data_IF_506336236979
#
_entry.id   IF_506336236979
#
_cell.length_a   1.000
_cell.length_b   1.000
_cell.length_c   1.000
_cell.angle_alpha   90.00
_cell.angle_beta   90.00
_cell.angle_gamma   90.00
#
_symmetry.space_group_name_H-M   'P 1'
#
loop_
_entity.id
_entity.type
_entity.pdbx_description
1 polymer ?
#
# COMPACT_ATOMS: atom_id res chain seq x y z
N UNK A 1 37.70 29.37 37.87
CA UNK A 1 38.59 28.22 36.86
C UNK A 1 38.35 26.91 37.04
N UNK A 2 36.83 26.70 36.92
CA UNK A 2 36.59 24.99 36.62
C UNK A 2 35.41 25.14 34.85
N UNK A 3 35.74 25.94 34.31
CA UNK A 3 35.06 26.00 32.60
C UNK A 3 35.71 25.02 31.92
N UNK A 4 37.40 24.61 32.11
CA UNK A 4 37.96 23.69 30.81
C UNK A 4 37.20 22.39 31.05
N UNK A 5 36.74 21.89 32.38
CA UNK A 5 36.51 20.48 32.71
C UNK A 5 35.37 20.04 32.07
N UNK A 6 34.21 21.11 32.35
CA UNK A 6 33.02 20.54 31.63
C UNK A 6 33.22 20.23 30.04
N UNK A 7 33.72 21.09 29.26
CA UNK A 7 33.39 21.78 28.05
C UNK A 7 34.40 20.20 27.44
N UNK A 8 35.76 19.56 28.25
CA UNK A 8 36.47 18.60 27.95
C UNK A 8 35.77 17.03 28.10
N UNK A 9 34.50 17.38 29.01
CA UNK A 9 34.11 16.17 29.37
C UNK A 9 32.56 16.08 28.00
N UNK A 10 32.05 16.96 27.92
CA UNK A 10 31.12 17.25 26.62
C UNK A 10 31.59 16.75 25.59
N UNK A 11 32.94 17.46 25.17
CA UNK A 11 33.43 16.85 24.02
C UNK A 11 34.16 15.44 23.79
N UNK A 12 34.12 14.80 24.93
CA UNK A 12 34.21 13.19 24.49
C UNK A 12 32.96 12.35 24.76
N UNK A 13 32.23 12.91 25.52
CA UNK A 13 31.01 12.10 25.00
C UNK A 13 30.27 12.87 23.96
N UNK A 14 30.66 13.48 23.52
CA UNK A 14 29.91 13.48 21.56
C UNK A 14 31.61 13.11 21.01
N UNK A 15 32.44 12.62 20.84
CA UNK A 15 33.43 12.24 20.14
C UNK A 15 32.86 11.05 19.25
N UNK A 16 32.33 10.11 19.86
CA UNK A 16 31.55 8.89 19.04
C UNK A 16 30.38 9.36 17.81
N UNK A 17 29.75 10.56 18.13
CA UNK A 17 28.47 10.75 17.46
C UNK A 17 29.23 11.62 16.34
N UNK A 18 30.73 12.53 16.32
CA UNK A 18 31.30 13.23 15.55
C UNK A 18 31.66 12.47 14.23
N UNK A 19 32.19 11.58 15.45
CA UNK A 19 33.44 10.64 14.61
C UNK A 19 32.53 9.60 13.43
N UNK A 20 31.14 9.50 13.85
CA UNK A 20 30.30 8.91 13.17
C UNK A 20 29.37 9.53 12.10
N UNK A 21 28.74 11.05 12.37
CA UNK A 21 28.53 12.15 11.57
C UNK A 21 29.78 12.44 10.08
N UNK A 22 30.97 12.07 10.92
CA UNK A 22 32.16 12.55 9.61
C UNK A 22 32.51 11.36 8.81
N UNK A 23 32.07 10.02 9.13
CA UNK A 23 31.64 8.97 8.20
C UNK A 23 31.16 9.14 7.44
N UNK A 24 30.34 9.71 7.75
CA UNK A 24 28.79 9.61 6.88
C UNK A 24 29.38 10.79 6.17
N UNK A 25 29.79 11.75 6.41
CA UNK A 25 30.16 13.09 5.33
C UNK A 25 31.12 12.72 4.43
N UNK A 26 31.89 11.73 4.21
CA UNK A 26 32.72 11.30 3.30
C UNK A 26 32.03 11.18 2.07
N UNK A 27 31.12 10.15 1.86
CA UNK A 27 30.37 9.49 0.97
C UNK A 27 29.61 10.95 0.72
N UNK A 28 28.86 11.77 1.41
CA UNK A 28 27.72 12.47 0.81
C UNK A 28 28.45 13.40 0.40
N UNK A 29 29.46 14.33 1.00
CA UNK A 29 30.39 15.19 0.00
C UNK A 29 30.72 15.02 -1.63
N UNK A 30 31.44 13.72 -1.63
CA UNK A 30 31.41 13.12 -3.00
C UNK A 30 30.29 13.21 -3.80
N UNK A 31 29.10 12.41 -3.25
CA UNK A 31 28.05 12.79 -3.65
C UNK A 31 27.33 14.21 -4.35
N UNK A 32 27.59 14.96 -3.60
CA UNK A 32 27.22 16.58 -3.65
C UNK A 32 27.78 17.11 -4.51
N UNK A 33 28.76 17.05 -4.91
CA UNK A 33 30.17 17.23 -5.93
C UNK A 33 29.71 16.74 -7.38
N UNK A 34 28.99 15.77 -7.15
CA UNK A 34 28.52 14.91 -8.49
C UNK A 34 26.83 15.40 -8.94
N UNK A 35 26.42 15.72 -7.78
CA UNK A 35 24.86 15.96 -8.33
C UNK A 35 24.18 17.01 -8.21
N UNK A 36 25.04 17.74 -7.42
CA UNK A 36 24.96 19.58 -7.00
C UNK A 36 24.01 19.14 -5.52
N UNK A 37 23.61 20.40 -5.07
CA UNK A 37 22.75 20.78 -3.57
C UNK A 37 21.41 19.66 -3.93
N UNK A 38 20.73 19.57 -5.34
CA UNK A 38 19.16 18.85 -5.32
C UNK A 38 19.51 17.81 -5.21
N UNK A 39 20.67 16.62 -5.81
CA UNK A 39 21.09 15.40 -5.59
C UNK A 39 20.92 15.12 -4.20
N UNK A 40 21.10 15.68 -3.07
CA UNK A 40 21.09 14.89 -1.43
C UNK A 40 19.91 14.16 -1.48
N UNK A 41 18.88 15.07 -2.08
CA UNK A 41 17.33 14.40 -1.84
C UNK A 41 17.65 13.11 -2.87
N UNK A 42 17.93 12.88 -3.68
CA UNK A 42 18.38 11.37 -4.50
C UNK A 42 18.94 9.95 -3.62
N UNK A 43 20.26 10.88 -2.81
CA UNK A 43 21.09 9.93 -1.88
C UNK A 43 20.01 9.36 -0.44
N UNK A 44 18.98 10.47 -0.36
CA UNK A 44 18.32 9.92 1.36
C UNK A 44 17.28 9.27 0.33
N UNK A 45 16.45 9.18 -0.89
CA UNK A 45 15.43 8.34 -1.35
C UNK A 45 16.18 7.30 -2.20
N UNK A 46 17.20 7.34 -2.36
CA UNK A 46 17.96 6.26 -3.28
C UNK A 46 17.57 4.51 -2.56
N UNK A 47 17.67 4.39 -0.82
CA UNK A 47 17.52 3.35 -0.83
C UNK A 47 16.21 2.35 -0.47
N UNK A 48 15.28 3.35 0.02
CA UNK A 48 14.01 3.05 -0.46
C UNK A 48 13.52 2.92 -1.78
N UNK A 49 13.82 3.93 -2.38
CA UNK A 49 13.84 3.85 -4.13
C UNK A 49 14.18 2.33 -4.46
N UNK A 50 15.37 1.72 -4.03
CA UNK A 50 15.87 -0.10 -4.37
C UNK A 50 15.35 -0.27 -3.89
N UNK A 51 14.51 -0.48 -2.45
CA UNK A 51 13.64 -1.68 -1.86
C UNK A 51 12.42 -1.58 -2.73
N UNK A 52 11.75 -0.32 -2.88
CA UNK A 52 9.91 0.05 -3.82
C UNK A 52 10.78 -1.09 -4.96
N UNK A 53 12.18 -0.74 -5.90
CA UNK A 53 12.18 -1.15 -7.31
C UNK A 53 11.89 -2.34 -7.46
N UNK A 54 13.09 -3.17 -6.13
CA UNK A 54 12.99 -4.33 -5.77
C UNK A 54 11.88 -5.61 -5.42
N UNK A 55 10.95 -4.97 -4.52
CA UNK A 55 10.12 -5.51 -4.30
C UNK A 55 8.75 -5.31 -4.78
N UNK A 56 8.66 -4.08 -5.56
CA UNK A 56 7.18 -3.55 -6.10
C UNK A 56 7.10 -3.22 -7.68
N UNK A 57 8.29 -3.06 -7.90
CA UNK A 57 8.49 -2.98 -9.69
C UNK A 57 8.68 -4.05 -9.79
N UNK A 58 9.60 -4.75 -9.51
CA UNK A 58 10.44 -5.76 -10.14
C UNK A 58 8.77 -7.05 -10.28
N UNK A 59 8.00 -7.26 -9.38
CA UNK A 59 6.90 -8.16 -9.49
C UNK A 59 5.77 -7.43 -10.24
N UNK A 60 5.54 -6.46 -10.59
CA UNK A 60 5.09 -5.66 -10.96
C UNK A 60 5.11 -5.98 -12.59
N UNK A 61 6.20 -5.27 -13.24
CA UNK A 61 6.43 -6.19 -14.37
C UNK A 61 6.54 -6.90 -14.74
N UNK A 62 7.08 -8.51 -14.01
CA UNK A 62 6.67 -9.82 -13.87
C UNK A 62 5.31 -10.21 -14.54
N UNK A 63 4.41 -9.05 -13.38
CA UNK A 63 3.01 -9.47 -14.23
C UNK A 63 2.47 -9.01 -15.22
N UNK A 64 3.00 -7.70 -15.86
CA UNK A 64 2.54 -7.16 -17.23
C UNK A 64 2.89 -8.25 -18.14
N UNK A 65 4.33 -8.66 -18.07
CA UNK A 65 4.58 -9.66 -18.94
C UNK A 65 3.62 -11.14 -19.14
N UNK A 66 3.61 -11.57 -17.91
CA UNK A 66 2.77 -12.81 -17.64
C UNK A 66 1.53 -12.27 -18.21
N UNK A 67 0.67 -11.04 -18.22
CA UNK A 67 -0.52 -10.50 -18.55
C UNK A 67 -0.44 -11.27 -20.49
N UNK A 68 0.94 -11.40 -21.08
CA UNK A 68 1.01 -11.68 -22.49
C UNK A 68 1.23 -12.38 -22.70
N UNK A 69 1.61 -13.68 -21.95
CA UNK A 69 1.88 -14.63 -22.29
C UNK A 69 1.02 -16.10 -21.48
N UNK A 70 0.78 -17.02 -22.54
CA UNK A 70 -0.17 -18.51 -21.63
C UNK A 70 -0.01 -19.51 -21.27
N UNK A 71 -0.25 -19.89 -20.12
CA UNK A 71 0.23 -21.21 -19.58
C UNK A 71 -0.02 -20.71 -18.03
N UNK A 72 0.08 -21.96 -17.17
CA UNK A 72 0.27 -21.87 -15.15
C UNK A 72 1.77 -22.21 -15.05
N UNK A 73 2.89 -22.17 -15.80
CA UNK A 73 3.91 -22.49 -15.34
C UNK A 73 4.43 -20.97 -14.67
N UNK A 74 5.15 -21.26 -13.54
CA UNK A 74 5.95 -20.34 -12.60
C UNK A 74 7.01 -19.61 -13.36
N UNK A 75 8.09 -20.06 -14.01
CA UNK A 75 8.69 -19.02 -14.74
C UNK A 75 8.44 -18.74 -16.11
N UNK A 76 8.77 -17.43 -16.65
CA UNK A 76 8.53 -16.97 -17.77
C UNK A 76 8.61 -17.65 -18.85
N UNK A 77 10.38 -18.40 -18.95
CA UNK A 77 10.86 -19.00 -20.15
C UNK A 77 9.81 -20.28 -20.55
N UNK A 78 9.28 -20.57 -19.53
CA UNK A 78 8.33 -22.15 -19.78
C UNK A 78 7.05 -21.77 -20.57
N UNK A 79 6.71 -20.24 -20.51
CA UNK A 79 5.38 -20.20 -21.34
C UNK A 79 5.63 -19.35 -22.59
N UNK A 80 4.19 -19.54 -23.33
CA UNK A 80 4.44 -19.23 -24.88
C UNK A 80 4.22 -17.89 -24.90
N UNK A 81 5.02 -16.95 -25.75
CA UNK A 81 4.46 -15.50 -25.70
C UNK A 81 3.41 -15.30 -26.42
N UNK A 82 1.93 -15.33 -26.35
CA UNK A 82 0.78 -14.69 -27.44
C UNK A 82 0.92 -13.53 -27.99
N UNK A 83 1.18 -12.89 -27.32
CA UNK A 83 0.99 -11.06 -27.23
C UNK A 83 -0.15 -10.67 -26.80
N UNK A 84 -1.07 -10.36 -27.90
CA UNK A 84 -2.36 -9.04 -27.38
C UNK A 84 -3.50 -10.33 -27.13
N UNK A 85 -3.13 -11.68 -27.93
CA UNK A 85 -4.34 -12.55 -28.10
C UNK A 85 -5.42 -12.89 -26.71
N UNK A 86 -4.76 -12.43 -25.76
CA UNK A 86 -5.34 -12.75 -24.47
C UNK A 86 -6.15 -11.68 -23.89
N UNK A 87 -5.68 -10.37 -24.64
CA UNK A 87 -6.83 -9.11 -24.66
C UNK A 87 -7.86 -9.52 -25.54
N UNK A 88 -7.83 -9.83 -27.09
CA UNK A 88 -8.45 -9.82 -27.94
C UNK A 88 -9.78 -10.84 -27.08
N UNK A 89 -9.23 -11.91 -26.43
CA UNK A 89 -9.97 -12.82 -26.08
C UNK A 89 -11.05 -12.37 -25.25
N UNK A 90 -10.58 -11.54 -24.50
CA UNK A 90 -10.95 -10.76 -23.03
C UNK A 90 -11.98 -9.90 -23.71
N UNK A 91 -11.91 -9.26 -24.54
CA UNK A 91 -13.10 -7.83 -25.32
C UNK A 91 -13.35 -8.60 -26.77
N UNK A 92 -13.64 -9.66 -26.78
CA UNK A 92 -14.25 -10.39 -27.91
C UNK A 92 -15.66 -10.82 -27.34
N UNK A 93 -16.79 -9.74 -27.45
CA UNK A 93 -17.75 -9.87 -26.74
C UNK A 93 -18.55 -9.29 -28.01
N UNK A 94 -20.16 -10.12 -27.84
CA UNK A 94 -20.91 -9.33 -29.01
C UNK A 94 -21.86 -7.95 -28.91
N UNK A 95 -21.89 -8.50 -27.91
CA UNK A 95 -22.68 -6.41 -26.83
C UNK A 95 -21.61 -6.44 -25.56
N UNK A 96 -21.42 -5.38 -25.52
CA UNK A 96 -20.44 -4.66 -24.21
C UNK A 96 -21.32 -4.09 -22.94
N UNK A 97 -22.96 -4.19 -23.71
CA UNK A 97 -23.84 -3.70 -22.78
C UNK A 97 -24.77 -5.40 -21.58
N UNK A 98 -23.78 -6.25 -21.80
CA UNK A 98 -24.43 -7.31 -21.29
C UNK A 98 -23.75 -8.20 -21.24
N UNK A 99 -22.81 -8.65 -19.83
CA UNK A 99 -21.55 -9.35 -19.80
C UNK A 99 -21.91 -10.56 -20.05
N UNK A 100 -23.07 -11.30 -20.27
CA UNK A 100 -23.29 -12.22 -20.31
C UNK A 100 -22.72 -13.04 -21.75
N UNK A 101 -22.89 -12.33 -22.84
CA UNK A 101 -22.37 -12.16 -24.05
C UNK A 101 -20.91 -12.46 -24.66
N UNK A 102 -19.99 -12.20 -23.52
CA UNK A 102 -18.32 -12.17 -23.54
C UNK A 102 -17.95 -13.66 -23.35
N UNK A 103 -17.20 -13.84 -24.50
CA UNK A 103 -16.36 -15.45 -24.26
C UNK A 103 -16.14 -15.53 -23.35
N UNK A 104 -15.67 -14.93 -21.93
CA UNK A 104 -15.17 -14.14 -20.75
C UNK A 104 -16.38 -14.07 -19.74
N UNK A 105 -17.43 -14.06 -19.59
CA UNK A 105 -18.02 -13.60 -19.01
C UNK A 105 -18.36 -13.88 -17.38
N UNK A 106 -17.45 -14.82 -17.09
CA UNK A 106 -16.78 -14.76 -15.26
C UNK A 106 -16.25 -13.59 -14.89
N UNK A 107 -15.25 -13.19 -15.86
CA UNK A 107 -14.18 -11.80 -15.87
C UNK A 107 -15.00 -10.46 -15.59
N UNK A 108 -16.28 -10.45 -16.65
CA UNK A 108 -16.66 -9.35 -16.84
C UNK A 108 -18.09 -9.07 -15.84
N UNK A 109 -18.23 -10.14 -15.64
CA UNK A 109 -19.51 -10.11 -14.14
C UNK A 109 -18.71 -10.18 -12.91
N UNK A 110 -17.38 -10.68 -12.65
CA UNK A 110 -16.60 -10.26 -11.38
C UNK A 110 -16.27 -8.61 -11.07
N UNK A 111 -15.63 -8.01 -12.64
CA UNK A 111 -15.59 -6.80 -13.02
C UNK A 111 -16.40 -5.92 -12.23
N UNK A 112 -17.67 -6.15 -13.24
CA UNK A 112 -19.25 -5.59 -13.14
C UNK A 112 -19.46 -5.60 -10.96
N UNK A 113 -19.34 -6.75 -10.63
CA UNK A 113 -20.02 -7.04 -8.84
C UNK A 113 -18.80 -6.41 -8.28
N UNK A 114 -17.64 -6.47 -8.75
CA UNK A 114 -16.44 -5.20 -8.00
C UNK A 114 -16.75 -3.97 -7.59
N UNK A 115 -17.01 -3.37 -9.33
CA UNK A 115 -17.29 -2.20 -9.17
C UNK A 115 -18.38 -1.78 -8.45
N UNK A 116 -19.56 -2.21 -8.41
CA UNK A 116 -20.92 -1.95 -7.91
C UNK A 116 -20.32 -2.10 -6.43
N UNK A 117 -19.75 -3.59 -5.92
CA UNK A 117 -19.73 -3.28 -4.62
C UNK A 117 -18.76 -2.25 -4.00
N UNK A 118 -17.51 -1.49 -4.86
CA UNK A 118 -16.71 -0.89 -4.69
C UNK A 118 -17.77 0.40 -4.92
N UNK A 119 -18.19 0.90 -5.08
CA UNK A 119 -18.99 2.50 -5.35
C UNK A 119 -20.14 2.46 -3.95
N UNK A 120 -20.83 1.32 -3.98
CA UNK A 120 -21.63 1.24 -3.19
C UNK A 120 -21.00 1.34 -1.46
N UNK A 121 -20.26 0.96 -1.47
CA UNK A 121 -19.23 0.10 -0.27
C UNK A 121 -18.69 1.78 0.38
N UNK A 122 -18.22 2.08 -0.62
CA UNK A 122 -17.40 3.18 -0.45
C UNK A 122 -18.47 4.73 0.12
N UNK A 123 -19.19 4.94 -0.76
CA UNK A 123 -20.45 5.77 -0.64
C UNK A 123 -21.28 5.80 0.52
N UNK A 124 -21.18 4.68 0.92
CA UNK A 124 -22.10 3.77 2.38
C UNK A 124 -21.36 4.73 3.51
N UNK A 125 -20.09 4.11 3.21
CA UNK A 125 -19.11 4.33 4.56
C UNK A 125 -19.01 5.37 4.51
N UNK A 126 -18.61 6.28 3.47
CA UNK A 126 -18.67 7.49 3.58
C UNK A 126 -19.54 8.93 4.42
N UNK A 127 -20.76 8.49 3.44
CA UNK A 127 -21.76 9.04 4.24
C UNK A 127 -22.03 8.85 5.79
N UNK A 128 -21.58 7.43 6.14
CA UNK A 128 -21.69 6.98 7.87
C UNK A 128 -20.85 7.43 9.08
N UNK A 129 -19.78 7.75 7.87
CA UNK A 129 -18.44 7.98 8.87
C UNK A 129 -18.58 9.62 8.63
N UNK A 130 -18.93 10.54 7.60
CA UNK A 130 -19.43 12.28 8.17
C UNK A 130 -20.78 11.97 9.13
N UNK A 131 -21.84 11.45 8.57
CA UNK A 131 -23.00 11.59 9.82
C UNK A 131 -22.29 11.00 11.11
N UNK A 132 -21.39 10.38 11.35
CA UNK A 132 -21.18 10.10 12.52
C UNK A 132 -20.03 11.02 13.05
N UNK A 133 -19.77 11.52 12.06
CA UNK A 133 -18.53 12.66 12.86
C UNK A 133 -18.92 13.93 13.07
N UNK A 134 -19.84 13.91 12.30
CA UNK A 134 -20.90 15.33 12.75
C UNK A 134 -21.90 15.26 14.54
N UNK A 135 -22.47 14.17 14.51
CA UNK A 135 -23.19 13.47 15.85
C UNK A 135 -21.96 13.72 16.53
N UNK A 136 -20.44 13.36 16.19
CA UNK A 136 -19.15 13.34 17.93
C UNK A 136 -18.64 14.49 17.90
N UNK A 137 -18.86 15.17 16.91
CA UNK A 137 -18.45 16.93 16.98
C UNK A 137 -19.02 17.52 18.62
N UNK A 138 -20.26 17.14 18.42
CA UNK A 138 -21.14 18.24 19.06
C UNK A 138 -20.60 18.13 20.18
N UNK A 139 -21.12 18.80 21.82
CA UNK A 139 -21.02 18.56 23.19
C UNK A 139 -21.68 17.73 23.79
N UNK A 140 -21.05 16.61 23.51
CA UNK A 140 -22.06 15.40 24.13
C UNK A 140 -21.16 14.90 25.81
N UNK A 141 -21.80 14.29 26.08
CA UNK A 141 -21.50 13.87 27.78
C UNK A 141 -20.44 12.89 27.16
N UNK A 142 -19.64 12.71 28.25
CA UNK A 142 -18.39 11.51 27.72
C UNK A 142 -18.34 11.19 26.10
N UNK A 143 -17.71 12.15 25.71
CA UNK A 143 -17.35 11.81 24.09
C UNK A 143 -16.62 11.20 23.89
N UNK A 144 -15.13 11.10 25.08
CA UNK A 144 -14.40 10.24 25.15
C UNK A 144 -14.36 8.46 24.90
N UNK A 145 -15.53 8.47 25.57
CA UNK A 145 -16.19 6.73 25.75
C UNK A 145 -16.89 6.65 24.59
N UNK A 146 -17.74 7.66 23.45
CA UNK A 146 -18.69 6.73 22.74
C UNK A 146 -17.46 7.23 21.25
N UNK A 147 -16.14 8.18 21.13
CA UNK A 147 -15.34 7.69 20.23
C UNK A 147 -14.48 5.90 20.46
N UNK A 148 -14.24 5.49 21.96
CA UNK A 148 -13.72 4.45 22.17
C UNK A 148 -14.87 3.12 21.35
N UNK A 149 -16.12 3.43 21.59
CA UNK A 149 -16.98 2.24 21.06
C UNK A 149 -17.00 2.81 20.24
N UNK A 150 -16.95 3.58 18.77
CA UNK A 150 -16.72 3.21 17.58
C UNK A 150 -15.69 3.14 16.76
N UNK A 151 -14.40 3.12 17.96
CA UNK A 151 -13.08 2.82 17.39
C UNK A 151 -12.81 0.99 17.52
N UNK A 152 -13.51 0.55 18.69
CA UNK A 152 -13.17 -0.66 19.36
C UNK A 152 -13.38 -1.71 17.79
N UNK A 153 -14.45 -1.52 16.98
CA UNK A 153 -14.47 -3.06 16.09
C UNK A 153 -12.50 -2.62 14.62
N UNK A 154 -12.36 -1.18 14.78
CA UNK A 154 -11.24 -1.50 13.95
C UNK A 154 -10.48 -1.96 14.40
N UNK A 155 -10.00 -2.29 16.30
CA UNK A 155 -9.05 -2.66 16.98
C UNK A 155 -8.68 -4.67 16.65
N UNK A 156 -10.21 -5.18 16.13
CA UNK A 156 -10.69 -6.30 15.94
C UNK A 156 -9.63 -6.71 14.55
N UNK A 157 -8.60 -7.87 14.92
CA UNK A 157 -8.31 -8.60 13.62
C UNK A 157 -9.60 -8.91 12.56
N UNK A 158 -9.14 -8.52 11.47
CA UNK A 158 -9.80 -9.17 10.48
C UNK A 158 -10.38 -10.48 10.23
N UNK A 159 -9.84 -11.17 10.73
CA UNK A 159 -10.00 -12.92 10.83
C UNK A 159 -10.91 -12.89 12.04
N UNK A 160 -10.86 -12.54 12.94
CA UNK A 160 -12.17 -12.36 13.61
C UNK A 160 -13.39 -11.91 13.90
N UNK A 161 -12.99 -10.43 12.70
CA UNK A 161 -14.19 -10.49 12.27
C UNK A 161 -15.61 -10.90 11.59
N UNK A 162 -14.18 -11.64 10.16
CA UNK A 162 -15.19 -12.46 9.60
C UNK A 162 -15.68 -14.03 9.74
N UNK A 163 -14.91 -14.10 11.10
CA UNK A 163 -15.75 -15.58 11.76
C UNK A 163 -16.72 -15.19 12.19
N UNK A 164 -16.63 -14.15 13.03
CA UNK A 164 -18.38 -13.62 12.79
C UNK A 164 -19.21 -13.14 12.42
N UNK A 165 -19.18 -13.02 11.28
CA UNK A 165 -19.75 -12.65 10.13
C UNK A 165 -20.24 -14.39 9.35
N UNK A 166 -19.28 -15.04 9.38
CA UNK A 166 -19.88 -16.43 8.81
C UNK A 166 -20.84 -17.24 9.83
N UNK A 167 -20.22 -17.22 11.66
CA UNK A 167 -21.32 -17.72 12.35
C UNK A 167 -22.80 -17.12 12.42
N UNK A 168 -23.04 -15.78 11.97
CA UNK A 168 -24.58 -14.84 11.96
C UNK A 168 -24.85 -15.36 10.93
N UNK A 169 -23.66 -15.58 9.34
CA UNK A 169 -24.63 -16.12 8.16
C UNK A 169 -24.85 -17.45 8.25
N UNK A 170 -23.95 -18.14 8.74
CA UNK A 170 -24.44 -19.31 9.28
C UNK A 170 -25.75 -19.92 9.54
N UNK A 171 -26.92 -20.05 9.04
CA UNK A 171 -27.95 -20.38 9.62
C UNK A 171 -28.65 -21.56 9.87
N UNK A 172 -27.62 -22.92 9.38
CA UNK A 172 -27.60 -23.90 9.65
C UNK A 172 -26.46 -24.45 9.97
N UNK A 173 -26.33 -25.53 11.12
CA UNK A 173 -25.05 -25.72 11.16
C UNK A 173 -24.26 -26.92 10.35
#
# INVERSE_FOLDING_TARGET
MFAPIATALGAALAAPIVWLASAVNLPLKAWQRATGVNGMAAFFLAPNMAIFGVFVLTPFVINFFYSATSGTAFFLADRTFVGAAQYERLFDCASYLDSSTCREDLFWKAVENTGLFVVVQVTLMTLVSIITALILNRDIRARSFWRAVFFFPVLLSPVVVGLIWRWILQRQG
#
